data_IF_400008170562
#
_entry.id   IF_400008170562
#
_cell.length_a   1.000
_cell.length_b   1.000
_cell.length_c   1.000
_cell.angle_alpha   90.00
_cell.angle_beta   90.00
_cell.angle_gamma   90.00
#
_symmetry.space_group_name_H-M   'P 1'
#
loop_
_entity.id
_entity.type
_entity.pdbx_description
1 polymer ?
#
# COMPACT_ATOMS: atom_id res chain seq x y z
N UNK A 1 12.02 -8.42 7.35
CA UNK A 1 10.78 -7.63 7.02
C UNK A 1 10.24 -7.06 8.33
N UNK A 2 9.39 -7.81 9.68
CA UNK A 2 8.79 -7.31 10.84
C UNK A 2 9.73 -6.37 10.92
N UNK A 3 11.11 -6.62 11.51
CA UNK A 3 11.99 -5.39 12.26
C UNK A 3 12.15 -4.68 11.30
N UNK A 4 12.00 -4.56 9.64
CA UNK A 4 12.77 -3.29 9.21
C UNK A 4 10.97 -2.11 9.01
N UNK A 5 10.21 -2.50 9.36
CA UNK A 5 8.96 -2.02 9.28
C UNK A 5 8.82 -1.21 10.47
N UNK A 6 8.80 -2.12 11.60
CA UNK A 6 9.33 -1.20 12.73
C UNK A 6 10.15 -0.59 13.11
N UNK A 7 11.23 -0.58 12.57
CA UNK A 7 12.66 0.54 12.39
C UNK A 7 12.18 1.82 11.79
N UNK A 8 11.15 1.66 10.64
CA UNK A 8 10.67 2.71 9.70
C UNK A 8 10.24 3.43 10.17
N UNK A 9 9.06 2.34 10.94
CA UNK A 9 7.89 3.29 11.50
C UNK A 9 8.78 4.33 13.17
N UNK A 10 9.80 4.03 13.40
CA UNK A 10 10.49 4.64 14.97
C UNK A 10 11.34 5.51 14.27
N UNK A 11 12.30 5.03 12.98
CA UNK A 11 13.10 6.42 12.81
C UNK A 11 12.91 7.55 11.65
N UNK A 12 11.33 7.20 10.33
CA UNK A 12 11.33 7.71 9.66
C UNK A 12 10.78 9.12 9.97
N UNK A 13 11.38 9.76 9.03
CA UNK A 13 11.30 11.53 9.55
C UNK A 13 9.56 11.45 8.23
N UNK A 14 8.52 11.95 8.73
CA UNK A 14 7.30 11.97 8.10
C UNK A 14 7.25 13.23 7.20
N UNK A 15 7.66 14.01 7.06
CA UNK A 15 8.03 15.64 6.87
C UNK A 15 8.73 15.24 5.98
N UNK A 16 9.45 14.36 5.08
CA UNK A 16 10.78 14.35 4.36
C UNK A 16 9.53 13.32 2.86
N UNK A 17 8.37 12.88 3.18
CA UNK A 17 7.99 11.98 2.33
C UNK A 17 8.29 11.03 2.41
N UNK A 18 9.28 9.98 3.66
CA UNK A 18 9.60 8.79 3.75
C UNK A 18 8.62 7.27 3.47
N UNK A 19 8.63 6.65 3.04
CA UNK A 19 7.46 5.43 2.86
C UNK A 19 8.80 4.31 3.04
N UNK A 20 7.18 3.56 3.46
CA UNK A 20 8.27 1.85 3.46
C UNK A 20 7.36 1.41 2.31
N UNK A 21 7.62 -0.33 1.53
CA UNK A 21 7.41 -1.21 0.47
C UNK A 21 7.48 -2.39 1.06
N UNK A 22 6.74 -3.05 1.38
CA UNK A 22 6.78 -4.25 1.66
C UNK A 22 5.88 -5.13 0.22
N UNK A 23 6.70 -5.81 -0.09
CA UNK A 23 6.68 -6.63 -1.44
C UNK A 23 6.72 -8.28 -1.06
N UNK A 24 5.77 -8.77 -2.19
CA UNK A 24 5.60 -10.48 -2.33
C UNK A 24 4.75 -10.82 -3.33
N UNK A 25 4.85 -11.90 -3.71
CA UNK A 25 3.50 -12.43 -4.59
C UNK A 25 2.28 -12.78 -3.50
N UNK A 26 1.10 -12.80 -4.44
CA UNK A 26 -0.11 -13.77 -3.19
C UNK A 26 0.16 -14.87 -2.60
N UNK A 27 -0.30 -14.31 -1.24
CA UNK A 27 -0.17 -15.45 -0.62
C UNK A 27 1.19 -15.78 0.35
N UNK A 28 1.77 -14.67 0.38
CA UNK A 28 3.14 -14.64 0.90
C UNK A 28 2.83 -13.77 2.48
N UNK A 29 1.92 -13.77 2.82
CA UNK A 29 1.15 -13.17 4.44
C UNK A 29 1.71 -12.10 4.94
N UNK A 30 1.72 -10.85 4.08
CA UNK A 30 1.92 -9.57 3.94
C UNK A 30 1.23 -9.13 4.57
N UNK A 31 0.05 -9.54 4.90
CA UNK A 31 -1.79 -8.99 5.58
C UNK A 31 -1.72 -9.62 7.22
N UNK A 32 -0.92 -10.39 7.23
CA UNK A 32 -0.50 -11.53 8.83
C UNK A 32 0.93 -10.72 9.46
N UNK A 33 1.75 -10.26 8.40
CA UNK A 33 3.22 -9.30 8.80
C UNK A 33 2.30 -8.22 9.37
N UNK A 34 1.26 -7.30 8.72
CA UNK A 34 0.66 -6.17 9.57
C UNK A 34 -0.05 -6.43 10.60
N UNK A 35 -0.50 -7.64 10.45
CA UNK A 35 -1.46 -7.86 11.90
C UNK A 35 -0.52 -7.54 12.88
N UNK A 36 0.43 -8.40 13.01
CA UNK A 36 1.67 -8.79 13.67
C UNK A 36 2.73 -7.38 14.42
N UNK A 37 2.82 -6.59 13.39
CA UNK A 37 3.43 -4.88 13.69
C UNK A 37 2.61 -4.09 14.35
N UNK A 38 1.00 -4.10 13.90
CA UNK A 38 0.30 -3.36 14.64
C UNK A 38 0.18 -3.74 16.10
N UNK A 39 -0.12 -5.18 16.67
CA UNK A 39 -0.05 -5.67 17.87
C UNK A 39 1.13 -5.27 18.79
N UNK A 40 2.26 -5.39 17.55
CA UNK A 40 3.43 -4.78 18.59
C UNK A 40 3.27 -3.73 19.29
N UNK A 41 3.14 -2.56 18.04
CA UNK A 41 3.15 -0.86 18.04
C UNK A 41 2.34 -1.00 19.60
N UNK A 42 0.80 -1.49 19.25
CA UNK A 42 -0.18 -1.43 20.41
C UNK A 42 0.43 -1.77 21.51
N UNK A 43 0.82 -2.51 21.67
CA UNK A 43 1.40 -2.91 23.37
C UNK A 43 2.43 -1.63 23.76
N UNK A 44 3.31 -1.30 23.02
CA UNK A 44 3.65 0.17 23.73
C UNK A 44 3.29 1.26 23.29
N UNK A 45 2.66 1.73 22.63
CA UNK A 45 1.69 2.77 22.44
C UNK A 45 -0.25 2.43 22.39
N UNK A 46 -1.25 2.11 23.32
CA UNK A 46 -2.48 1.81 22.65
C UNK A 46 -3.00 2.66 22.02
N UNK A 47 -2.84 3.71 21.86
CA UNK A 47 -3.59 4.80 21.23
C UNK A 47 -2.89 4.74 20.22
N UNK A 48 -2.43 4.34 19.69
CA UNK A 48 -1.59 4.26 18.57
C UNK A 48 -2.40 4.26 17.44
N UNK A 49 -2.61 5.49 16.27
CA UNK A 49 -3.92 4.91 15.13
C UNK A 49 -3.49 4.80 13.83
N UNK A 50 -4.25 3.33 13.37
CA UNK A 50 -3.77 3.00 12.17
C UNK A 50 -4.90 2.61 11.43
N UNK A 51 -4.41 3.18 10.66
CA UNK A 51 -5.55 3.59 8.84
C UNK A 51 -4.81 2.03 7.80
N UNK A 52 -5.79 1.17 7.73
CA UNK A 52 -6.16 0.71 5.84
C UNK A 52 -6.55 0.62 5.07
N UNK A 53 -6.04 0.98 4.03
CA UNK A 53 -6.39 1.78 2.69
C UNK A 53 -6.21 0.54 1.69
N UNK A 54 -6.83 0.34 0.76
CA UNK A 54 -6.85 0.34 -0.64
C UNK A 54 -7.71 0.55 -1.77
N UNK A 55 -6.99 0.72 -2.76
CA UNK A 55 -7.82 1.26 -4.38
C UNK A 55 -9.62 0.95 -4.39
N UNK A 56 -9.62 -0.56 -4.12
CA UNK A 56 -11.07 -1.37 -4.10
C UNK A 56 -11.89 -1.43 -2.59
N UNK A 57 -13.18 -1.22 -2.92
CA UNK A 57 -13.97 -1.51 -1.59
C UNK A 57 -13.67 -2.78 -0.92
N UNK A 58 -13.45 -3.85 -1.75
CA UNK A 58 -13.74 -5.09 -1.27
C UNK A 58 -12.13 -5.38 -0.49
N UNK A 59 -10.75 -4.83 -1.43
CA UNK A 59 -9.64 -4.95 -0.43
C UNK A 59 -9.36 -4.75 0.99
N UNK A 60 -9.98 -3.47 0.98
CA UNK A 60 -10.03 -2.46 2.14
C UNK A 60 -11.22 -3.51 3.44
N UNK A 61 -12.39 -4.18 2.67
CA UNK A 61 -12.94 -4.91 3.61
C UNK A 61 -11.88 -5.98 3.78
N UNK A 62 -11.22 -7.12 2.91
CA UNK A 62 -10.61 -7.75 3.25
C UNK A 62 -9.46 -7.97 4.19
N UNK A 63 -8.84 -6.78 3.95
CA UNK A 63 -7.39 -6.06 5.60
C UNK A 63 -8.15 -5.61 5.94
N UNK A 64 -8.90 -4.96 6.21
CA UNK A 64 -9.60 -4.41 7.61
C UNK A 64 -10.19 -5.95 8.62
N UNK A 65 -11.16 -6.37 7.70
CA UNK A 65 -11.60 -7.95 8.42
C UNK A 65 -10.48 -8.61 9.22
N UNK A 66 -9.46 -8.95 9.01
CA UNK A 66 -8.12 -9.58 9.11
C UNK A 66 -7.38 -8.94 10.26
N UNK A 67 -7.23 -7.65 10.36
CA UNK A 67 -6.48 -6.58 11.54
C UNK A 67 -7.17 -5.86 12.65
N UNK A 68 -8.63 -5.51 12.00
CA UNK A 68 -9.64 -4.51 13.02
C UNK A 68 -8.91 -4.99 14.22
N UNK A 69 -9.31 -6.38 14.68
CA UNK A 69 -8.76 -7.27 15.93
C UNK A 69 -7.34 -7.04 16.77
N UNK A 70 -6.71 -6.50 15.96
CA UNK A 70 -4.85 -6.26 16.35
C UNK A 70 -5.35 -5.15 17.11
N UNK A 71 -5.96 -4.10 17.09
CA UNK A 71 -6.02 -2.91 17.86
C UNK A 71 -7.10 -2.45 17.87
N UNK A 72 -7.75 -1.44 19.16
CA UNK A 72 -8.90 -0.85 18.90
C UNK A 72 -8.90 0.70 17.99
N UNK A 73 -7.75 0.54 17.82
CA UNK A 73 -7.55 2.50 16.58
C UNK A 73 -7.24 2.00 15.73
N UNK A 74 -7.98 0.51 15.25
CA UNK A 74 -7.71 0.82 13.41
C UNK A 74 -8.70 1.07 13.09
N UNK A 75 -8.79 1.90 11.89
CA UNK A 75 -9.62 1.94 10.77
C UNK A 75 -9.68 1.62 9.39
N UNK A 76 -10.44 1.70 8.96
CA UNK A 76 -10.34 1.14 7.29
C UNK A 76 -11.07 2.07 6.34
N UNK A 77 -10.94 2.69 5.14
CA UNK A 77 -11.18 3.85 3.99
C UNK A 77 -10.46 3.27 2.97
N UNK A 78 -11.11 3.74 1.49
CA UNK A 78 -10.48 3.41 0.50
C UNK A 78 -9.69 4.52 0.25
N UNK A 79 -8.28 4.49 -0.90
CA UNK A 79 -7.72 5.53 -1.13
C UNK A 79 -8.93 7.01 -1.02
N UNK A 80 -9.39 6.88 -2.51
CA UNK A 80 -10.61 7.79 -2.79
C UNK A 80 -10.83 8.90 -1.42
N UNK A 81 -11.77 7.88 -0.86
CA UNK A 81 -12.24 8.24 0.79
C UNK A 81 -11.59 8.87 1.72
N UNK A 82 -10.01 8.44 1.62
CA UNK A 82 -9.37 9.02 2.40
C UNK A 82 -8.93 10.25 2.15
N UNK A 83 -8.34 10.19 0.96
CA UNK A 83 -8.35 11.71 -0.18
C UNK A 83 -9.39 12.68 -0.10
N UNK A 84 -10.34 12.60 0.25
CA UNK A 84 -11.36 12.92 0.30
C UNK A 84 -12.00 13.43 -1.21
N UNK A 85 -11.63 12.43 -2.05
CA UNK A 85 -11.75 12.74 -3.58
C UNK A 85 -13.70 12.21 -4.12
N UNK A 86 -13.86 12.88 -5.62
CA UNK A 86 -15.21 13.48 -5.69
C UNK A 86 -14.96 12.38 -6.77
N UNK A 87 -16.09 11.09 -6.90
CA UNK A 87 -16.60 10.83 -8.25
C UNK A 87 -16.79 12.00 -9.32
N UNK A 88 -16.11 11.87 -10.73
CA UNK A 88 -16.49 12.82 -11.61
C UNK A 88 -17.61 12.40 -12.40
N UNK A 89 -18.94 12.42 -12.29
CA UNK A 89 -19.82 11.69 -12.94
C UNK A 89 -19.87 11.74 -14.96
N UNK A 90 -18.84 12.38 -15.32
CA UNK A 90 -19.09 12.64 -16.91
C UNK A 90 -17.89 11.76 -17.29
N UNK A 91 -16.71 11.16 -16.18
CA UNK A 91 -15.58 10.89 -16.69
C UNK A 91 -15.54 9.53 -16.37
N UNK A 92 -16.46 9.46 -14.92
CA UNK A 92 -16.18 8.14 -13.73
C UNK A 92 -14.69 8.54 -13.05
N UNK A 93 -14.04 9.18 -13.26
CA UNK A 93 -13.11 8.99 -12.67
C UNK A 93 -13.14 9.74 -10.77
N UNK A 94 -12.35 9.23 -10.02
CA UNK A 94 -12.09 9.99 -8.68
C UNK A 94 -10.75 11.85 -8.83
N UNK A 95 -11.74 12.33 -9.07
CA UNK A 95 -10.90 13.99 -8.84
C UNK A 95 -10.81 14.10 -7.67
N UNK A 96 -9.47 14.75 -7.54
CA UNK A 96 -9.28 15.71 -6.11
C UNK A 96 -9.96 16.68 -5.99
N UNK A 97 -10.96 17.22 -4.85
CA UNK A 97 -11.23 17.83 -4.55
C UNK A 97 -10.47 19.29 -3.73
N UNK A 98 -9.35 19.22 -4.80
CA UNK A 98 -7.85 20.43 -4.24
C UNK A 98 -8.31 20.69 -2.58
N UNK A 99 -7.85 22.33 -2.37
CA UNK A 99 -7.73 22.78 -1.20
C UNK A 99 -8.86 22.50 -0.56
N UNK A 100 -9.96 22.22 -0.83
CA UNK A 100 -11.59 21.76 0.06
C UNK A 100 -11.36 20.32 0.34
N UNK A 101 -10.52 19.35 0.09
CA UNK A 101 -10.64 17.86 0.20
C UNK A 101 -9.88 17.51 1.70
N UNK A 102 -11.68 17.47 2.24
CA UNK A 102 -11.52 16.69 3.44
C UNK A 102 -11.03 15.22 3.58
N UNK A 103 -9.76 15.44 3.65
CA UNK A 103 -8.40 14.25 4.03
C UNK A 103 -8.87 13.81 5.44
N UNK A 104 -8.95 12.41 5.68
CA UNK A 104 -9.32 11.64 6.81
C UNK A 104 -8.40 10.91 7.23
N UNK A 105 -7.05 11.29 7.09
CA UNK A 105 -6.25 10.24 7.87
C UNK A 105 -5.87 11.74 8.85
N UNK A 106 -5.87 11.31 10.14
CA UNK A 106 -5.99 12.19 11.07
C UNK A 106 -3.90 12.15 11.43
N UNK A 107 -3.83 12.96 12.56
CA UNK A 107 -2.39 13.23 13.16
C UNK A 107 -1.94 12.05 13.62
N UNK A 108 -0.55 11.73 12.97
CA UNK A 108 0.38 10.60 14.08
C UNK A 108 -0.55 9.27 13.89
N UNK A 109 -0.76 9.12 12.66
CA UNK A 109 -1.83 8.03 12.50
C UNK A 109 -0.20 6.80 11.09
N UNK A 110 -0.64 5.51 11.65
CA UNK A 110 0.42 4.60 10.46
C UNK A 110 -0.75 4.07 9.47
N UNK A 111 -0.47 3.99 8.61
CA UNK A 111 -1.39 4.27 7.24
C UNK A 111 -0.61 3.22 6.27
N UNK A 112 -1.47 1.91 5.97
CA UNK A 112 -1.24 0.89 5.15
C UNK A 112 -1.80 0.82 4.00
N UNK A 113 -1.34 0.76 2.85
CA UNK A 113 -2.11 0.71 1.85
C UNK A 113 -1.68 -0.54 1.03
N UNK A 114 -2.63 -1.50 0.62
CA UNK A 114 -2.68 -2.46 0.28
C UNK A 114 -2.84 -2.71 -1.34
N UNK A 115 -2.66 -3.19 -2.32
CA UNK A 115 -2.54 -3.19 -3.38
C UNK A 115 -1.99 -1.81 -4.02
N UNK A 116 -0.60 -1.45 -3.69
CA UNK A 116 0.25 -0.58 -3.98
C UNK A 116 0.52 -0.48 -5.59
N UNK A 117 0.64 -1.81 -6.39
CA UNK A 117 0.86 -2.10 -7.53
C UNK A 117 -0.06 -1.11 -8.66
N UNK A 118 -1.42 -1.02 -7.63
CA UNK A 118 -2.26 -0.37 -8.69
C UNK A 118 -2.51 0.87 -8.76
N UNK A 119 -1.31 1.70 -7.85
CA UNK A 119 -1.20 3.24 -7.84
C UNK A 119 -0.73 3.73 -8.58
N UNK A 120 -1.43 4.91 -9.00
CA UNK A 120 -0.42 5.68 -10.45
C UNK A 120 0.17 6.81 -9.40
N UNK A 121 0.65 7.42 -9.99
CA UNK A 121 1.83 8.83 -9.42
C UNK A 121 0.94 9.86 -8.30
N UNK A 122 -0.12 9.93 -9.21
CA UNK A 122 -1.19 11.03 -8.76
C UNK A 122 -1.49 10.77 -7.27
N UNK A 123 -2.26 9.36 -7.36
CA UNK A 123 -2.30 8.94 -6.09
C UNK A 123 -1.68 8.60 -5.07
N UNK A 124 -0.24 8.37 -5.09
CA UNK A 124 0.98 8.30 -4.74
C UNK A 124 0.98 9.51 -4.12
N UNK A 125 1.19 10.70 -5.05
CA UNK A 125 1.66 12.20 -4.55
C UNK A 125 0.64 12.71 -3.56
N UNK A 126 -0.85 12.29 -3.84
CA UNK A 126 -1.74 12.81 -2.87
C UNK A 126 -1.99 11.95 -1.66
N UNK A 127 -1.41 10.91 -1.58
CA UNK A 127 -1.62 10.15 -0.26
C UNK A 127 -0.09 10.56 0.42
N UNK A 128 1.22 10.59 0.15
CA UNK A 128 2.09 11.56 0.58
C UNK A 128 1.95 12.66 1.49
N UNK A 129 1.43 13.81 0.04
CA UNK A 129 1.19 15.28 0.52
C UNK A 129 -0.10 14.92 1.78
N UNK A 130 -1.08 14.16 2.01
CA UNK A 130 -1.72 14.36 3.25
C UNK A 130 -1.06 13.38 3.89
N UNK A 131 0.00 12.35 4.37
CA UNK A 131 1.00 11.46 4.68
C UNK A 131 1.93 13.01 5.60
N UNK A 132 2.20 13.60 5.25
CA UNK A 132 3.20 14.45 5.42
C UNK A 132 2.70 15.81 6.23
N UNK A 133 1.42 16.21 5.50
CA UNK A 133 0.58 17.13 6.68
C UNK A 133 -0.02 16.78 7.90
N UNK A 134 -0.01 15.56 7.99
CA UNK A 134 -0.10 14.53 9.18
C UNK A 134 0.33 14.22 10.06
N UNK A 135 1.46 14.36 9.69
CA UNK A 135 3.19 13.81 10.33
C UNK A 135 2.69 11.98 10.41
N UNK A 136 1.81 11.28 9.42
CA UNK A 136 1.80 9.88 9.18
C UNK A 136 3.23 8.85 8.30
N UNK A 137 2.93 8.13 9.38
CA UNK A 137 3.63 6.98 8.04
C UNK A 137 3.35 5.90 7.36
N UNK A 138 3.59 6.28 6.55
CA UNK A 138 3.37 5.73 5.16
C UNK A 138 3.75 3.72 5.11
N UNK A 139 3.07 2.78 4.53
CA UNK A 139 3.39 1.69 4.26
C UNK A 139 3.02 1.17 3.08
N UNK A 140 3.48 0.96 2.04
CA UNK A 140 2.82 0.36 0.75
C UNK A 140 3.04 -1.20 1.05
N UNK A 141 1.80 -2.29 0.72
CA UNK A 141 2.01 -3.06 0.46
C UNK A 141 1.68 -3.76 -0.99
N UNK A 142 2.62 -4.51 -1.88
CA UNK A 142 2.16 -4.42 -2.70
C UNK A 142 2.98 -6.05 -4.00
N UNK A 143 2.60 -6.46 -4.66
CA UNK A 143 3.34 -7.39 -5.61
C UNK A 143 3.79 -6.81 -7.26
N UNK A 144 5.09 -6.19 -7.05
CA UNK A 144 5.27 -5.66 -8.76
C UNK A 144 5.18 -6.73 -10.06
N UNK A 145 5.06 -7.94 -9.49
CA UNK A 145 4.35 -8.76 -10.61
C UNK A 145 2.82 -9.08 -11.05
N UNK A 146 2.15 -7.75 -10.33
CA UNK A 146 0.79 -7.84 -10.61
C UNK A 146 0.08 -6.54 -11.60
N UNK A 147 -0.98 -6.20 -11.82
CA UNK A 147 -0.96 -5.83 -12.80
C UNK A 147 -0.71 -4.46 -12.46
N UNK A 148 -0.79 -3.24 -13.24
CA UNK A 148 0.44 -2.12 -13.18
C UNK A 148 -0.49 -1.29 -13.07
N UNK A 149 -0.61 0.01 -13.02
CA UNK A 149 -1.92 1.26 -12.64
C UNK A 149 -2.48 1.48 -13.99
N UNK A 150 -3.69 1.35 -13.95
CA UNK A 150 -4.21 1.45 -15.54
C UNK A 150 -3.86 3.26 -15.75
N UNK A 151 -3.43 3.70 -17.19
CA UNK A 151 -2.71 4.61 -17.27
C UNK A 151 -3.84 6.03 -17.56
N UNK A 152 -4.19 6.93 -17.38
CA UNK A 152 -5.48 8.16 -17.97
C UNK A 152 -4.49 8.95 -18.90
N UNK A 153 -5.01 9.52 -20.29
CA UNK A 153 -4.62 9.85 -20.68
C UNK A 153 -3.72 9.85 -21.77
N UNK A 154 -2.73 10.66 -22.33
CA UNK A 154 -2.12 10.46 -23.71
C UNK A 154 -0.90 9.73 -23.13
N UNK A 155 -0.29 9.00 -22.21
CA UNK A 155 0.60 8.20 -21.84
C UNK A 155 0.22 6.66 -21.62
N UNK A 156 -1.28 6.22 -22.47
CA UNK A 156 -1.58 5.07 -23.22
C UNK A 156 -0.79 5.07 -24.12
N UNK A 157 -0.29 5.76 -24.91
CA UNK A 157 0.30 5.35 -25.87
C UNK A 157 1.68 4.49 -25.96
N UNK A 158 2.09 4.36 -25.10
CA UNK A 158 4.01 4.19 -25.02
C UNK A 158 3.94 3.35 -24.14
N UNK A 159 3.76 2.10 -23.71
CA UNK A 159 4.28 0.83 -23.41
C UNK A 159 4.99 0.39 -21.65
N UNK A 160 5.87 -0.13 -21.92
CA UNK A 160 6.36 -1.09 -21.17
C UNK A 160 6.76 -1.36 -19.87
N UNK A 161 6.59 0.12 -18.97
CA UNK A 161 6.48 0.17 -17.74
C UNK A 161 5.69 -0.24 -16.81
N UNK A 162 6.13 -1.54 -16.63
CA UNK A 162 5.17 -2.54 -15.47
C UNK A 162 4.93 -2.45 -14.30
N UNK A 163 5.77 -1.47 -13.43
CA UNK A 163 6.19 -1.36 -12.06
C UNK A 163 5.11 -0.17 -11.45
N UNK A 164 4.26 -0.39 -10.38
CA UNK A 164 4.22 1.30 -9.59
C UNK A 164 5.68 1.94 -9.38
N UNK A 165 5.20 3.59 -9.49
CA UNK A 165 6.29 3.94 -9.35
C UNK A 165 7.00 3.93 -7.80
N UNK A 166 5.65 3.26 -6.91
CA UNK A 166 5.58 2.90 -5.31
C UNK A 166 7.11 2.22 -5.51
N UNK A 167 7.30 1.25 -6.12
CA UNK A 167 8.32 0.36 -6.01
C UNK A 167 9.62 0.32 -6.31
N UNK A 168 9.55 1.90 -7.61
CA UNK A 168 10.83 2.68 -8.29
C UNK A 168 12.04 3.26 -7.70
N UNK A 169 10.69 4.20 -6.92
CA UNK A 169 12.40 4.86 -6.32
C UNK A 169 12.43 4.95 -4.19
N UNK A 170 12.73 3.60 -4.05
CA UNK A 170 12.79 3.46 -2.76
C UNK A 170 14.21 3.57 -1.96
N UNK A 171 14.81 3.81 -1.14
CA UNK A 171 15.89 3.08 -0.41
C UNK A 171 15.58 1.88 -0.26
N UNK A 172 16.67 0.95 -0.21
CA UNK A 172 16.93 -0.72 0.07
C UNK A 172 16.64 -0.29 1.59
N UNK A 173 16.70 0.26 2.40
CA UNK A 173 16.42 0.24 3.95
C UNK A 173 15.24 0.50 4.20
N UNK A 174 14.06 1.16 3.28
CA UNK A 174 12.88 1.30 3.49
C UNK A 174 11.86 0.19 2.90
N UNK A 175 12.55 -0.59 2.45
CA UNK A 175 12.01 -1.93 2.00
C UNK A 175 11.92 -3.58 2.64
N UNK A 176 11.11 -4.16 2.29
CA UNK A 176 11.67 -5.46 2.29
C UNK A 176 10.75 -6.56 1.45
N UNK A 177 11.13 -7.78 0.94
CA UNK A 177 10.42 -8.76 0.21
C UNK A 177 10.16 -9.65 0.98
N UNK A 178 8.64 -10.29 0.97
CA UNK A 178 8.52 -11.90 1.46
C UNK A 178 8.10 -12.90 0.26
N UNK A 179 9.02 -13.73 -0.16
CA UNK A 179 9.95 -14.31 -1.12
C UNK A 179 8.53 -16.01 -0.24
N UNK A 180 8.74 -15.83 0.87
CA UNK A 180 8.27 -17.86 0.91
C UNK A 180 6.30 -17.33 0.86
N UNK A 181 5.93 -18.66 0.43
CA UNK A 181 4.29 -18.77 0.51
C UNK A 181 3.75 -19.76 1.30
N UNK A 182 2.90 -18.96 2.25
CA UNK A 182 2.39 -19.47 3.33
C UNK A 182 1.26 -20.29 2.80
N UNK A 183 0.46 -19.91 2.01
CA UNK A 183 -1.30 -20.01 1.72
C UNK A 183 -1.07 -21.63 0.88
N UNK A 184 -0.55 -22.43 0.24
CA UNK A 184 -0.14 -23.02 -0.78
C UNK A 184 0.70 -23.59 -0.69
N UNK A 185 0.66 -24.98 -0.55
CA UNK A 185 1.80 -26.15 -0.63
C UNK A 185 2.61 -25.76 -1.85
N UNK A 186 3.84 -26.34 -1.70
CA UNK A 186 4.85 -26.56 -2.83
C UNK A 186 4.50 -27.20 -3.69
N UNK A 187 4.38 -27.19 -5.11
CA UNK A 187 4.35 -27.90 -6.47
C UNK A 187 2.96 -27.99 -6.85
N UNK A 188 2.14 -26.76 -6.57
CA UNK A 188 0.87 -26.29 -7.62
C UNK A 188 0.99 -25.70 -8.72
N UNK A 189 0.80 -26.37 -9.90
CA UNK A 189 1.13 -25.87 -11.38
C UNK A 189 0.82 -24.62 -11.63
N UNK A 190 -0.88 -24.47 -10.80
CA UNK A 190 -1.08 -23.01 -11.09
C UNK A 190 -0.34 -22.13 -11.06
N UNK A 191 0.64 -21.91 -9.58
CA UNK A 191 1.88 -21.49 -9.22
C UNK A 191 3.02 -21.79 -9.73
N UNK A 192 3.20 -22.49 -10.55
CA UNK A 192 4.67 -22.65 -11.11
C UNK A 192 4.37 -21.72 -12.71
N UNK A 193 3.22 -21.62 -13.50
CA UNK A 193 2.89 -20.49 -13.94
C UNK A 193 2.66 -19.26 -13.38
N UNK A 194 2.51 -19.11 -12.77
CA UNK A 194 1.61 -17.87 -12.25
C UNK A 194 3.58 -17.18 -11.56
N UNK A 195 4.11 -17.86 -11.46
CA UNK A 195 5.45 -17.58 -11.70
C UNK A 195 6.51 -16.86 -12.67
N UNK A 196 6.17 -17.98 -13.67
CA UNK A 196 7.02 -17.60 -15.10
C UNK A 196 6.34 -16.27 -14.97
N UNK A 197 5.05 -15.97 -15.50
CA UNK A 197 4.96 -14.24 -15.91
C UNK A 197 5.32 -13.22 -14.80
N UNK A 198 5.45 -13.82 -13.41
CA UNK A 198 5.78 -13.18 -11.94
C UNK A 198 7.56 -12.52 -12.90
N UNK A 199 8.61 -13.39 -12.70
CA UNK A 199 10.13 -13.68 -13.29
C UNK A 199 10.25 -12.36 -14.68
N UNK A 200 9.41 -13.02 -15.41
CA UNK A 200 9.37 -11.82 -16.60
C UNK A 200 8.65 -10.69 -16.98
N UNK A 201 7.82 -10.27 -15.53
CA UNK A 201 7.25 -8.66 -15.40
C UNK A 201 8.23 -8.05 -14.31
N UNK A 202 9.40 -9.08 -13.73
CA UNK A 202 10.02 -7.95 -12.98
C UNK A 202 12.10 -8.63 -13.16
N UNK A 203 12.06 -8.89 -15.00
CA UNK A 203 13.59 -8.87 -15.14
C UNK A 203 13.73 -7.98 -16.40
N UNK A 204 12.71 -7.30 -17.23
CA UNK A 204 12.51 -6.24 -17.88
C UNK A 204 12.59 -5.42 -17.43
N UNK A 205 13.08 -4.70 -16.09
CA UNK A 205 13.20 -3.69 -15.53
C UNK A 205 14.39 -2.98 -15.35
#
# INVERSE_FOLDING_TARGET
AKKAILNFIKTADASKGEYFTLTGKAGTGKTTLIQEVIREIAKDNPYQRFVVSALAHKAVQVIYGKTKKSSKFVSASTVASLLGMKLDQETGLFKSAGKNAKIKLKHDSILFVDEASMLNEQNIKLLMDAAIRTDSKVIFLGDPGQLPPIRTGDLVKYGTDSLSPVFKTQKDEYSAGLTERVRQGEGSPILDYADTFWNYSTTEG
#
